data_IF_180837723003
#
_entry.id   IF_180837723003
#
_cell.length_a   1.000
_cell.length_b   1.000
_cell.length_c   1.000
_cell.angle_alpha   90.00
_cell.angle_beta   90.00
_cell.angle_gamma   90.00
#
_symmetry.space_group_name_H-M   'P 1'
#
loop_
_entity.id
_entity.type
_entity.pdbx_description
1 polymer ?
#
# COMPACT_ATOMS: atom_id res chain seq x y z
N UNK A 1 -15.84 -13.81 4.21
CA UNK A 1 -14.72 -12.71 3.76
C UNK A 1 -14.01 -13.38 3.03
N UNK A 2 -12.85 -12.59 2.03
CA UNK A 2 -12.08 -13.18 0.73
C UNK A 2 -11.01 -12.66 1.26
N UNK A 3 -9.40 -13.66 0.59
CA UNK A 3 -8.59 -13.59 0.98
C UNK A 3 -8.13 -12.08 0.37
N UNK A 4 -8.36 -12.08 -0.48
CA UNK A 4 -8.74 -10.44 -1.54
C UNK A 4 -8.50 -9.27 -0.11
N UNK A 5 -9.84 -9.17 0.35
CA UNK A 5 -10.41 -8.36 1.39
C UNK A 5 -9.57 -8.03 2.54
N UNK A 6 -8.77 -9.60 2.74
CA UNK A 6 -8.18 -9.82 3.78
C UNK A 6 -6.74 -8.62 3.69
N UNK A 7 -5.91 -9.02 2.58
CA UNK A 7 -4.54 -9.05 2.11
C UNK A 7 -4.95 -7.54 1.79
N UNK A 8 -6.03 -6.53 1.07
CA UNK A 8 -6.44 -5.24 0.89
C UNK A 8 -6.14 -4.59 2.43
N UNK A 9 -7.31 -5.20 3.48
CA UNK A 9 -7.51 -4.97 4.69
C UNK A 9 -6.08 -4.07 5.44
N UNK A 10 -5.25 -5.19 5.55
CA UNK A 10 -3.82 -5.17 5.88
C UNK A 10 -3.24 -4.25 5.12
N UNK A 11 -3.13 -4.12 4.25
CA UNK A 11 -2.26 -3.03 3.18
C UNK A 11 -2.94 -1.57 3.80
N UNK A 12 -4.12 -1.74 3.77
CA UNK A 12 -4.96 -0.53 4.06
C UNK A 12 -3.88 -0.04 5.38
N UNK A 13 -4.55 -1.04 6.48
CA UNK A 13 -4.23 -0.92 7.67
C UNK A 13 -2.45 -0.25 7.69
N UNK A 14 -1.30 -0.96 7.28
CA UNK A 14 0.03 -0.68 7.12
C UNK A 14 0.12 1.12 6.72
N UNK A 15 -0.84 1.31 5.41
CA UNK A 15 -0.52 2.54 4.75
C UNK A 15 -1.00 3.52 5.77
N UNK A 16 -1.97 3.42 6.75
CA UNK A 16 -2.53 4.26 7.69
C UNK A 16 -1.66 4.42 8.41
N UNK A 17 -1.32 3.66 9.32
CA UNK A 17 -0.40 3.54 10.40
C UNK A 17 0.95 4.42 9.58
N UNK A 18 1.22 4.04 8.67
CA UNK A 18 2.92 4.78 7.67
C UNK A 18 1.92 6.25 7.90
N UNK A 19 1.27 6.68 6.31
CA UNK A 19 0.83 7.69 6.58
C UNK A 19 0.12 8.63 8.04
N UNK A 20 -0.17 8.41 8.74
CA UNK A 20 -0.53 8.98 9.76
C UNK A 20 -2.56 9.64 8.84
N UNK A 21 -3.03 9.10 7.77
CA UNK A 21 -3.75 9.27 7.47
C UNK A 21 -5.13 8.61 7.70
N UNK A 22 -6.04 8.95 8.59
CA UNK A 22 -7.80 8.40 8.50
C UNK A 22 -8.31 7.96 7.69
N UNK A 23 -8.43 8.81 6.16
CA UNK A 23 -8.66 7.86 5.01
C UNK A 23 -8.43 8.72 3.84
N UNK A 24 -8.15 7.47 2.99
CA UNK A 24 -7.91 7.88 1.87
C UNK A 24 -8.10 6.59 0.81
N UNK A 25 -7.69 6.73 -0.47
CA UNK A 25 -8.21 5.55 -1.70
C UNK A 25 -7.08 4.93 -2.25
N UNK A 26 -7.32 3.46 -2.46
CA UNK A 26 -6.58 2.31 -2.99
C UNK A 26 -6.71 2.02 -4.26
N UNK A 27 -6.07 1.75 -5.56
CA UNK A 27 -6.50 1.34 -6.36
C UNK A 27 -6.90 -0.09 -6.52
N UNK A 28 -7.93 -0.68 -7.23
CA UNK A 28 -8.26 -2.00 -6.94
C UNK A 28 -8.65 -2.82 -8.16
N UNK A 29 -7.30 -2.99 -9.09
CA UNK A 29 -7.33 -3.35 -10.38
C UNK A 29 -8.34 -4.65 -10.55
N UNK A 30 -9.21 -4.41 -11.57
CA UNK A 30 -10.25 -5.85 -11.38
C UNK A 30 -11.20 -5.93 -13.12
N UNK A 31 -10.92 -7.73 -13.13
CA UNK A 31 -11.21 -7.52 -14.41
C UNK A 31 -13.58 -7.08 -14.53
N UNK A 32 -13.71 -6.78 -15.83
CA UNK A 32 -14.95 -6.59 -16.39
C UNK A 32 -15.37 -7.31 -16.76
N UNK A 33 -15.05 -8.74 -17.27
CA UNK A 33 -15.33 -9.71 -17.77
C UNK A 33 -16.77 -10.55 -17.07
N UNK A 34 -17.81 -10.11 -17.76
CA UNK A 34 -18.85 -10.87 -17.08
C UNK A 34 -19.93 -11.93 -18.19
N UNK A 35 -20.08 -13.12 -17.40
CA UNK A 35 -20.56 -13.86 -18.74
C UNK A 35 -19.74 -14.76 -19.19
N UNK A 36 -20.05 -15.95 -20.14
CA UNK A 36 -19.23 -16.97 -20.85
C UNK A 36 -19.28 -16.00 -22.35
N UNK A 37 -19.51 -15.35 -22.88
CA UNK A 37 -19.10 -15.00 -23.88
C UNK A 37 -18.05 -14.07 -23.79
N UNK A 38 -17.91 -13.88 -23.08
CA UNK A 38 -16.50 -12.72 -23.00
C UNK A 38 -15.09 -12.96 -22.06
N UNK A 39 -15.24 -14.90 -22.18
CA UNK A 39 -14.56 -15.04 -21.14
C UNK A 39 -13.18 -15.35 -22.30
N UNK A 40 -13.17 -15.72 -23.90
CA UNK A 40 -12.58 -16.39 -24.87
C UNK A 40 -12.06 -14.70 -25.71
N UNK A 41 -12.62 -13.81 -25.30
CA UNK A 41 -12.36 -12.78 -26.14
C UNK A 41 -11.10 -12.21 -25.46
N UNK A 42 -9.72 -12.13 -26.66
CA UNK A 42 -8.48 -11.69 -26.01
C UNK A 42 -8.95 -9.81 -25.99
N UNK A 43 -8.44 -9.43 -25.20
CA UNK A 43 -8.79 -7.36 -25.32
C UNK A 43 -8.08 -6.98 -23.68
N UNK A 44 -8.35 -5.78 -24.00
CA UNK A 44 -8.31 -5.09 -22.36
C UNK A 44 -9.24 -5.36 -21.65
N UNK A 45 -9.88 -6.11 -20.74
CA UNK A 45 -10.91 -6.19 -19.54
C UNK A 45 -10.50 -5.44 -18.78
N UNK A 46 -9.87 -5.07 -17.95
CA UNK A 46 -9.37 -5.05 -16.71
C UNK A 46 -9.52 -3.33 -16.37
N UNK A 47 -10.39 -2.57 -15.38
CA UNK A 47 -10.61 -1.37 -14.63
C UNK A 47 -10.46 -1.34 -13.22
N UNK A 48 -9.53 -0.14 -12.97
CA UNK A 48 -9.46 -0.39 -11.48
C UNK A 48 -10.52 0.74 -10.86
N UNK A 49 -10.78 0.07 -9.90
CA UNK A 49 -12.16 0.38 -8.75
C UNK A 49 -11.34 1.62 -7.79
N UNK A 50 -11.65 2.62 -7.56
CA UNK A 50 -10.91 3.15 -6.61
C UNK A 50 -11.99 2.87 -5.23
N UNK A 51 -11.12 1.88 -4.12
CA UNK A 51 -11.48 1.52 -3.11
C UNK A 51 -11.33 2.47 -1.79
N UNK A 52 -11.89 3.21 -1.16
CA UNK A 52 -12.17 3.85 0.20
C UNK A 52 -11.30 3.11 0.86
N UNK A 53 -10.42 3.70 1.88
CA UNK A 53 -10.39 3.57 3.76
C UNK A 53 -10.41 4.47 4.40
N UNK A 54 -10.94 3.83 5.07
CA UNK A 54 -11.28 4.98 6.67
C UNK A 54 -10.82 4.06 8.14
N UNK A 55 -9.72 4.55 8.82
CA UNK A 55 -9.44 4.32 10.30
C UNK A 55 -10.00 4.86 11.46
N UNK A 56 -9.74 4.74 12.57
CA UNK A 56 -9.75 5.11 13.90
C UNK A 56 -8.80 4.25 14.36
N UNK A 57 -8.85 5.76 15.88
CA UNK A 57 -7.48 4.82 16.74
C UNK A 57 -8.29 3.75 17.55
N UNK A 58 -9.31 3.00 17.16
CA UNK A 58 -10.29 1.54 17.43
C UNK A 58 -10.22 0.73 16.72
N UNK A 59 -10.15 0.92 15.34
CA UNK A 59 -10.00 0.15 14.03
C UNK A 59 -9.23 -1.41 14.27
N UNK A 60 -9.64 -2.63 14.49
CA UNK A 60 -9.31 -3.80 14.30
C UNK A 60 -8.99 -4.08 13.16
N UNK A 61 -8.63 -5.15 13.06
CA UNK A 61 -8.03 -5.91 11.42
C UNK A 61 -9.00 -6.58 11.24
N UNK A 62 -10.32 -7.27 12.07
CA UNK A 62 -11.28 -7.80 11.72
C UNK A 62 -12.19 -6.55 11.14
N UNK A 63 -12.21 -5.30 12.21
CA UNK A 63 -13.14 -4.27 11.10
C UNK A 63 -13.22 -4.29 10.04
N UNK A 64 -11.38 -3.71 9.70
CA UNK A 64 -10.78 -3.15 8.30
C UNK A 64 -11.04 -3.98 7.45
N UNK A 65 -10.95 -5.87 7.98
CA UNK A 65 -11.08 -6.34 6.61
C UNK A 65 -12.49 -6.88 6.60
N UNK A 66 -13.78 -6.54 7.22
CA UNK A 66 -15.19 -6.09 6.89
C UNK A 66 -15.37 -5.50 6.07
N UNK A 67 -15.15 -3.93 6.46
CA UNK A 67 -14.67 -2.99 5.77
C UNK A 67 -14.41 -3.04 4.12
N UNK A 68 -13.57 -3.58 3.95
CA UNK A 68 -12.81 -3.70 3.15
C UNK A 68 -13.59 -4.61 1.89
N UNK A 69 -14.05 -6.13 2.87
CA UNK A 69 -14.47 -7.05 2.01
C UNK A 69 -16.18 -6.08 1.48
N UNK A 70 -16.89 -5.21 1.93
CA UNK A 70 -17.92 -4.13 1.72
C UNK A 70 -17.45 -3.30 0.63
N UNK A 71 -16.86 -2.40 0.59
CA UNK A 71 -16.53 -1.95 -0.41
C UNK A 71 -16.40 -2.38 -1.56
N UNK A 72 -15.40 -3.09 -1.25
CA UNK A 72 -15.16 -4.09 -2.64
C UNK A 72 -16.16 -4.82 -3.26
N UNK A 73 -16.95 -5.46 -2.59
CA UNK A 73 -18.19 -5.70 -3.27
C UNK A 73 -19.25 -4.99 -3.97
N UNK A 74 -19.37 -4.35 -3.18
CA UNK A 74 -19.98 -2.36 -3.45
C UNK A 74 -19.32 -2.09 -5.36
N UNK A 75 -17.54 -1.79 -5.16
CA UNK A 75 -17.38 -1.74 -6.11
C UNK A 75 -17.33 -2.23 -7.19
N UNK A 76 -17.35 -3.36 -7.33
CA UNK A 76 -17.57 -5.05 -8.50
C UNK A 76 -19.27 -4.73 -9.20
N UNK A 77 -19.86 -4.15 -8.29
CA UNK A 77 -21.01 -4.20 -9.08
C UNK A 77 -21.26 -3.05 -10.23
N UNK A 78 -20.05 -1.91 -9.94
CA UNK A 78 -19.71 -0.92 -11.08
C UNK A 78 -18.47 -1.16 -11.53
N UNK A 79 -18.40 -2.31 -11.48
CA UNK A 79 -16.51 -2.51 -12.32
C UNK A 79 -16.34 -2.16 -14.13
N UNK A 80 -17.71 -1.98 -14.47
CA UNK A 80 -17.71 -1.38 -15.90
C UNK A 80 -17.38 0.22 -16.33
N UNK A 81 -17.84 0.71 -15.26
CA UNK A 81 -17.68 2.17 -15.35
C UNK A 81 -16.12 2.16 -15.35
N UNK A 82 -15.81 3.37 -16.18
CA UNK A 82 -14.28 3.25 -15.92
C UNK A 82 -13.86 4.41 -15.36
N UNK A 83 -12.58 4.17 -14.47
CA UNK A 83 -12.44 4.98 -13.25
C UNK A 83 -11.99 6.22 -13.70
N UNK A 84 -11.02 6.07 -14.93
CA UNK A 84 -10.36 6.73 -15.69
C UNK A 84 -11.39 7.78 -16.70
N UNK A 85 -12.49 7.33 -17.09
CA UNK A 85 -13.63 8.49 -17.79
C UNK A 85 -14.29 9.09 -16.00
N UNK A 86 -14.88 8.45 -15.55
CA UNK A 86 -15.02 9.50 -14.34
C UNK A 86 -14.43 10.65 -13.42
N UNK A 87 -12.91 10.64 -13.47
CA UNK A 87 -11.87 11.39 -13.03
C UNK A 87 -10.96 11.77 -14.29
N UNK A 88 -11.06 12.10 -15.49
CA UNK A 88 -10.32 11.94 -16.06
C UNK A 88 -9.06 13.34 -16.18
N UNK A 89 -9.13 13.78 -14.97
CA UNK A 89 -7.77 14.95 -14.26
C UNK A 89 -7.43 14.75 -13.27
N UNK A 90 -7.72 13.63 -12.61
CA UNK A 90 -7.64 13.58 -11.04
C UNK A 90 -6.65 12.14 -11.03
N UNK A 91 -5.45 12.51 -10.28
CA UNK A 91 -4.93 10.97 -9.53
C UNK A 91 -5.85 10.57 -8.50
N UNK A 92 -6.72 9.48 -8.92
CA UNK A 92 -8.13 9.40 -7.74
C UNK A 92 -7.34 8.48 -6.67
N UNK A 93 -5.94 7.55 -6.84
CA UNK A 93 -4.98 6.78 -6.11
C UNK A 93 -3.80 6.71 -6.62
N UNK A 94 -2.93 6.78 -5.91
CA UNK A 94 -1.15 6.41 -6.01
C UNK A 94 -0.80 5.28 -5.43
N UNK A 95 -1.82 4.47 -4.81
CA UNK A 95 -1.09 3.64 -4.37
C UNK A 95 -2.40 2.27 -4.81
N UNK A 96 -1.94 0.69 -5.30
CA UNK A 96 -2.97 0.28 -5.76
C UNK A 96 -2.29 -1.66 -4.97
N UNK A 97 -3.64 -2.34 -4.94
CA UNK A 97 -3.12 -3.78 -4.62
C UNK A 97 -4.02 -4.47 -5.65
N UNK A 98 -3.66 -5.59 -6.40
CA UNK A 98 -4.03 -6.66 -6.92
C UNK A 98 -3.58 -7.93 -6.68
N UNK A 99 -4.39 -9.21 -6.95
CA UNK A 99 -4.40 -10.73 -6.66
C UNK A 99 -4.72 -11.16 -8.01
N UNK A 100 -3.28 -11.83 -8.36
CA UNK A 100 -3.30 -12.86 -9.48
C UNK A 100 -3.16 -14.33 -8.97
N UNK A 101 -4.17 -14.96 -9.44
CA UNK A 101 -4.11 -16.80 -8.95
C UNK A 101 -3.32 -17.40 -10.06
N UNK A 102 -2.54 -17.78 -9.90
CA UNK A 102 -1.04 -18.48 -10.68
C UNK A 102 -1.66 -19.88 -11.16
N UNK A 103 -2.30 -20.43 -10.29
CA UNK A 103 -2.91 -22.18 -10.11
C UNK A 103 -3.77 -21.85 -11.40
N UNK A 104 -4.40 -20.81 -12.22
CA UNK A 104 -5.42 -20.77 -13.13
C UNK A 104 -4.42 -20.90 -14.39
N UNK A 105 -3.30 -20.21 -14.59
CA UNK A 105 -2.48 -20.41 -15.84
C UNK A 105 -2.25 -21.87 -16.18
N UNK A 106 -2.53 -22.19 -17.83
CA UNK A 106 -2.38 -23.26 -18.31
C UNK A 106 -1.09 -23.26 -19.09
N UNK A 107 0.34 -23.82 -19.50
CA UNK A 107 0.19 -24.66 -18.25
C UNK A 107 0.70 -24.15 -16.70
N UNK A 108 0.52 -24.75 -15.69
CA UNK A 108 0.97 -23.82 -13.93
C UNK A 108 2.68 -23.52 -14.59
N UNK A 109 3.17 -22.75 -14.67
CA UNK A 109 4.30 -21.88 -14.55
C UNK A 109 4.84 -22.01 -13.18
N UNK A 110 6.06 -22.53 -12.64
CA UNK A 110 6.18 -22.01 -11.28
C UNK A 110 6.85 -20.20 -11.39
N UNK A 111 6.61 -19.84 -10.19
CA UNK A 111 7.05 -18.12 -9.93
C UNK A 111 8.44 -18.02 -10.23
N UNK A 112 9.04 -17.35 -10.46
CA UNK A 112 10.60 -16.77 -10.52
C UNK A 112 11.26 -16.54 -9.24
N UNK A 113 12.14 -17.39 -8.52
CA UNK A 113 12.72 -17.34 -7.33
C UNK A 113 12.95 -15.44 -7.09
N UNK A 114 13.34 -15.19 -5.67
CA UNK A 114 13.71 -14.18 -5.47
C UNK A 114 15.29 -14.04 -5.76
N UNK A 115 15.19 -13.02 -6.67
CA UNK A 115 17.01 -13.17 -6.84
C UNK A 115 17.35 -13.74 -8.62
N UNK A 116 16.40 -14.18 -8.76
CA UNK A 116 16.60 -14.66 -10.29
C UNK A 116 15.85 -14.23 -11.14
N UNK A 117 16.48 -14.59 -12.54
CA UNK A 117 16.18 -13.63 -13.93
C UNK A 117 14.75 -14.76 -14.45
N UNK A 118 14.78 -15.61 -14.28
CA UNK A 118 14.37 -16.93 -14.94
C UNK A 118 14.02 -17.84 -13.86
N UNK A 119 12.78 -18.96 -13.90
CA UNK A 119 12.49 -19.63 -13.06
C UNK A 119 12.39 -20.86 -13.91
N UNK A 120 11.79 -21.80 -12.67
CA UNK A 120 12.08 -23.41 -13.20
C UNK A 120 11.27 -23.70 -14.82
N UNK A 121 12.35 -24.15 -15.87
CA UNK A 121 11.34 -24.70 -17.25
C UNK A 121 10.36 -25.79 -16.69
N UNK A 122 9.49 -25.51 -17.24
CA UNK A 122 8.34 -27.22 -17.70
C UNK A 122 7.69 -27.01 -19.01
N UNK A 123 7.79 -28.74 -19.26
CA UNK A 123 7.71 -29.11 -20.74
C UNK A 123 6.71 -28.94 -20.82
N UNK A 124 5.98 -28.66 -21.93
CA UNK A 124 4.13 -28.18 -22.31
C UNK A 124 4.32 -28.10 -23.73
N UNK A 125 3.62 -28.70 -24.42
CA UNK A 125 3.12 -28.81 -25.93
C UNK A 125 4.60 -29.06 -26.31
N UNK A 126 5.15 -29.79 -26.55
CA UNK A 126 6.88 -29.99 -27.01
C UNK A 126 7.82 -28.86 -26.54
N UNK A 127 7.38 -27.94 -26.48
CA UNK A 127 8.23 -26.56 -25.75
C UNK A 127 8.48 -26.61 -24.33
N UNK A 128 9.97 -26.25 -23.77
CA UNK A 128 10.22 -25.80 -22.65
C UNK A 128 9.98 -24.40 -22.56
N UNK A 129 9.08 -24.22 -21.32
CA UNK A 129 8.59 -23.04 -21.10
C UNK A 129 9.09 -22.42 -19.59
N UNK A 130 9.42 -21.21 -19.13
CA UNK A 130 9.70 -20.78 -18.01
C UNK A 130 9.26 -18.93 -17.84
N UNK A 131 8.91 -19.07 -16.66
CA UNK A 131 9.11 -17.39 -16.53
C UNK A 131 10.03 -16.79 -16.56
N UNK A 132 10.20 -15.31 -16.88
CA UNK A 132 11.20 -14.63 -17.26
C UNK A 132 10.78 -13.40 -16.56
N UNK A 133 11.69 -13.01 -14.95
CA UNK A 133 11.56 -11.73 -14.95
C UNK A 133 11.81 -10.39 -15.89
N UNK A 134 10.68 -10.32 -16.15
CA UNK A 134 10.98 -8.60 -17.25
C UNK A 134 10.46 -7.55 -16.49
N UNK A 135 11.47 -6.83 -15.70
CA UNK A 135 11.37 -5.41 -15.50
C UNK A 135 9.97 -4.23 -16.51
N UNK A 136 8.21 -4.58 -15.91
CA UNK A 136 7.15 -4.62 -16.63
C UNK A 136 6.60 -3.52 -15.43
N UNK A 137 6.10 -2.39 -16.69
CA UNK A 137 5.36 -1.24 -15.63
C UNK A 137 5.23 -0.69 -14.12
N UNK A 138 6.58 -0.42 -14.20
CA UNK A 138 7.14 0.22 -12.99
C UNK A 138 7.18 1.63 -12.85
N UNK A 139 6.72 2.26 -12.34
CA UNK A 139 6.50 3.79 -11.74
C UNK A 139 4.93 4.63 -12.91
N UNK A 140 4.11 3.59 -12.93
CA UNK A 140 2.46 3.94 -13.00
C UNK A 140 2.48 5.29 -11.93
N UNK A 141 2.65 4.27 -10.88
CA UNK A 141 1.75 4.65 -9.18
C UNK A 141 3.21 4.12 -8.11
N UNK A 142 2.85 5.27 -7.09
CA UNK A 142 3.65 5.76 -5.97
C UNK A 142 4.40 4.37 -6.01
N UNK A 143 3.34 3.62 -5.21
CA UNK A 143 3.46 2.06 -5.12
C UNK A 143 2.25 1.48 -5.36
N UNK A 144 2.67 -0.09 -5.82
CA UNK A 144 2.01 -1.30 -6.30
C UNK A 144 2.41 -2.50 -5.64
N UNK A 145 1.50 -2.98 -5.09
CA UNK A 145 1.29 -4.45 -4.43
C UNK A 145 0.75 -5.68 -5.17
N UNK A 146 1.26 -6.12 -5.95
CA UNK A 146 0.94 -7.69 -6.55
C UNK A 146 1.10 -8.90 -5.02
N UNK A 147 0.22 -9.03 -5.48
CA UNK A 147 -0.12 -10.64 -4.62
C UNK A 147 -0.41 -11.79 -5.95
N UNK A 148 0.55 -12.58 -5.25
CA UNK A 148 0.79 -13.54 -6.27
C UNK A 148 0.35 -15.03 -5.77
N UNK A 149 -1.34 -15.67 -5.74
CA UNK A 149 -1.44 -16.77 -4.96
C UNK A 149 -0.84 -17.93 -5.93
N UNK A 150 -0.09 -19.12 -5.22
CA UNK A 150 0.17 -20.03 -5.62
C UNK A 150 -0.22 -21.11 -4.95
N UNK A 151 -0.55 -23.03 -5.25
CA UNK A 151 -0.65 -23.59 -4.38
C UNK A 151 -0.23 -23.66 -3.18
N UNK A 152 1.19 -23.61 -2.94
CA UNK A 152 2.47 -23.15 -2.28
C UNK A 152 2.41 -22.33 -0.87
N UNK A 153 1.61 -21.13 -1.52
CA UNK A 153 1.43 -19.87 -0.59
C UNK A 153 1.61 -18.82 -1.31
N UNK A 154 1.65 -17.55 -1.16
CA UNK A 154 1.78 -16.30 -1.31
C UNK A 154 3.04 -15.35 -0.94
N UNK A 155 3.00 -15.03 -2.55
CA UNK A 155 4.45 -13.51 -2.76
C UNK A 155 3.68 -12.46 -2.96
N UNK A 156 4.22 -11.46 -2.11
CA UNK A 156 4.12 -10.73 -2.27
C UNK A 156 5.15 -9.61 -2.97
N UNK A 157 4.66 -8.80 -3.95
CA UNK A 157 6.30 -8.13 -4.65
C UNK A 157 5.46 -6.45 -4.85
N UNK A 158 6.24 -6.31 -4.59
CA UNK A 158 6.46 -3.97 -4.31
C UNK A 158 6.59 -3.57 -5.45
N UNK A 159 6.17 -2.62 -6.68
CA UNK A 159 7.05 -2.09 -7.23
C UNK A 159 6.45 -0.86 -7.09
N UNK A 160 7.17 0.32 -7.29
CA UNK A 160 7.24 1.54 -6.89
C UNK A 160 8.16 2.49 -7.80
N UNK A 161 7.67 3.72 -7.65
CA UNK A 161 8.39 4.60 -8.35
C UNK A 161 9.62 5.29 -7.57
N UNK A 162 10.64 5.11 -8.14
CA UNK A 162 11.91 5.49 -7.59
C UNK A 162 12.34 7.12 -7.56
N UNK A 163 11.57 7.45 -8.17
CA UNK A 163 11.88 9.45 -8.05
C UNK A 163 11.08 9.70 -6.56
N UNK A 164 9.95 8.68 -5.88
CA UNK A 164 9.32 9.16 -4.82
C UNK A 164 9.54 7.82 -3.39
N UNK A 165 10.22 6.66 -4.21
CA UNK A 165 10.24 5.95 -2.78
C UNK A 165 11.72 5.27 -2.63
N UNK A 166 12.38 5.33 -2.28
CA UNK A 166 13.72 4.57 -2.30
C UNK A 166 13.56 3.21 -1.69
N UNK A 167 14.42 2.72 -2.09
CA UNK A 167 14.22 0.91 -1.96
C UNK A 167 14.23 0.52 0.08
N UNK A 168 15.50 1.00 0.70
CA UNK A 168 15.06 1.17 1.85
C UNK A 168 13.77 1.25 2.66
N UNK A 169 12.91 2.13 2.67
CA UNK A 169 11.46 2.22 2.51
C UNK A 169 10.84 1.53 2.37
N UNK A 170 10.91 1.15 1.06
CA UNK A 170 9.96 -0.09 0.28
C UNK A 170 10.08 -1.43 0.87
N UNK A 171 11.52 -1.91 1.56
CA UNK A 171 11.92 -2.84 1.89
C UNK A 171 11.27 -2.58 3.56
N UNK A 172 11.49 -1.65 4.64
CA UNK A 172 10.64 -1.69 5.49
C UNK A 172 9.27 -1.31 5.47
N UNK A 173 8.62 -1.03 4.55
CA UNK A 173 7.59 -1.00 4.15
C UNK A 173 6.99 -2.24 4.11
N UNK A 174 7.48 -3.43 3.12
CA UNK A 174 7.13 -5.01 3.23
C UNK A 174 7.59 -5.38 4.33
N UNK A 175 8.49 -5.39 5.22
CA UNK A 175 8.82 -5.94 6.51
C UNK A 175 7.48 -5.26 7.54
N UNK A 176 7.05 -4.39 7.15
CA UNK A 176 5.61 -4.03 8.29
C UNK A 176 4.27 -4.68 7.90
N UNK A 177 4.49 -5.15 6.42
CA UNK A 177 3.01 -5.95 5.76
C UNK A 177 3.38 -7.27 6.35
N UNK A 178 4.64 -7.85 6.66
CA UNK A 178 4.73 -9.13 6.82
C UNK A 178 4.28 -8.81 9.03
N UNK A 179 4.48 -8.01 9.43
CA UNK A 179 4.16 -8.05 10.89
C UNK A 179 2.86 -8.13 10.76
N UNK A 180 2.54 -7.02 10.02
CA UNK A 180 0.80 -6.62 10.29
C UNK A 180 -0.23 -7.84 9.75
N UNK A 181 0.52 -8.85 8.77
CA UNK A 181 -0.05 -10.21 8.25
C UNK A 181 0.09 -10.81 9.87
N UNK A 182 1.15 -10.96 10.50
CA UNK A 182 1.59 -11.92 11.41
C UNK A 182 0.24 -11.60 12.66
N UNK A 183 0.34 -10.20 13.13
CA UNK A 183 -0.57 -9.55 13.87
C UNK A 183 -1.97 -10.08 13.58
N UNK A 184 -2.41 -9.84 12.51
CA UNK A 184 -3.54 -9.88 12.12
C UNK A 184 -4.18 -11.28 11.98
N UNK A 185 -3.58 -12.08 12.05
CA UNK A 185 -3.77 -13.67 12.04
C UNK A 185 -3.66 -14.36 13.20
N UNK A 186 -2.64 -13.97 14.01
CA UNK A 186 -2.63 -14.24 15.89
C UNK A 186 -4.11 -13.61 16.57
N UNK A 187 -3.89 -12.37 16.30
CA UNK A 187 -5.67 -11.77 17.07
C UNK A 187 -6.32 -10.77 16.12
N UNK A 188 -7.45 -11.20 15.29
CA UNK A 188 -7.48 -9.87 14.54
C UNK A 188 -8.75 -9.10 15.10
N UNK A 189 -8.44 -9.19 16.50
CA UNK A 189 -9.63 -8.28 17.68
C UNK A 189 -8.47 -6.68 17.96
N UNK A 190 -6.93 -7.28 17.75
CA UNK A 190 -6.31 -6.27 17.23
C UNK A 190 -6.44 -5.08 17.38
N UNK A 191 -6.43 -3.94 18.19
CA UNK A 191 -6.00 -2.26 17.58
C UNK A 191 -5.19 -2.72 16.42
N UNK A 192 -5.11 -1.74 15.19
CA UNK A 192 -4.23 -1.94 14.13
C UNK A 192 -3.04 -0.81 14.82
N UNK A 193 -3.78 0.04 15.74
CA UNK A 193 -2.73 1.05 16.19
C UNK A 193 -1.30 0.49 17.22
N UNK A 194 -1.72 -0.62 17.67
CA UNK A 194 -1.11 -1.64 19.06
C UNK A 194 0.44 -2.26 18.31
N UNK A 195 0.13 -2.86 16.78
CA UNK A 195 1.14 -3.49 16.42
C UNK A 195 2.66 -2.50 16.00
N UNK A 196 2.96 -3.38 16.66
CA UNK A 196 4.84 -2.53 16.21
C UNK A 196 5.27 -2.76 14.81
N UNK A 197 5.71 -1.26 14.53
CA UNK A 197 6.16 -1.06 12.92
C UNK A 197 7.87 -1.07 13.05
N UNK A 198 8.71 -0.94 14.16
CA UNK A 198 9.84 -0.73 14.25
C UNK A 198 10.21 -2.72 14.40
N UNK A 199 11.35 -2.95 13.36
CA UNK A 199 11.73 -4.17 14.19
C UNK A 199 12.47 -4.34 15.06
N UNK A 200 13.37 -5.49 16.02
CA UNK A 200 13.88 -5.20 17.03
C UNK A 200 15.29 -4.56 16.60
N UNK A 201 15.64 -4.53 15.52
CA UNK A 201 17.02 -3.95 14.92
C UNK A 201 17.15 -2.57 14.88
N UNK A 202 15.73 -1.96 13.75
CA UNK A 202 15.68 -0.94 13.91
C UNK A 202 15.16 -0.11 15.05
N UNK A 203 14.28 -0.27 15.75
CA UNK A 203 14.27 -0.26 17.37
C UNK A 203 15.33 0.17 18.01
N UNK A 204 16.45 -0.84 18.11
CA UNK A 204 17.73 -1.00 18.68
C UNK A 204 18.22 1.03 17.92
N UNK A 205 17.99 0.50 16.92
CA UNK A 205 18.94 2.20 16.00
C UNK A 205 18.29 3.58 16.60
N UNK A 206 16.72 3.21 16.53
CA UNK A 206 16.39 4.49 16.68
C UNK A 206 16.10 5.10 17.87
N UNK A 207 16.59 4.32 19.03
CA UNK A 207 16.94 4.10 20.05
C UNK A 207 18.39 4.77 20.39
N UNK A 208 19.44 4.06 19.66
CA UNK A 208 20.50 4.71 19.51
C UNK A 208 20.76 5.98 18.94
N UNK A 209 19.33 6.47 17.90
CA UNK A 209 19.96 8.03 17.70
C UNK A 209 19.14 8.93 18.89
N UNK A 210 18.34 8.69 19.64
CA UNK A 210 17.90 8.95 20.65
C UNK A 210 19.22 9.19 22.22
N UNK A 211 19.92 8.34 21.87
CA UNK A 211 20.90 8.33 23.31
C UNK A 211 22.51 9.12 22.99
N UNK A 212 22.58 8.83 21.68
CA UNK A 212 24.17 9.58 21.12
C UNK A 212 24.41 11.54 21.49
N UNK A 213 22.65 11.56 21.93
CA UNK A 213 22.37 13.26 22.25
C UNK A 213 23.53 13.48 24.28
N UNK A 214 23.94 12.49 23.98
CA UNK A 214 24.12 12.34 25.48
C UNK A 214 25.58 13.15 26.39
N UNK A 215 26.07 13.85 25.15
CA UNK A 215 27.05 15.39 25.56
C UNK A 215 26.13 16.01 26.09
N UNK A 216 26.38 16.68 27.54
CA UNK A 216 26.18 17.66 28.58
C UNK A 216 25.32 19.02 27.63
N UNK A 217 24.28 18.89 28.27
CA UNK A 217 23.50 20.57 28.03
C UNK A 217 23.71 20.85 29.33
N UNK A 218 25.13 21.45 29.19
CA UNK A 218 26.17 22.71 29.91
C UNK A 218 24.86 23.71 30.05
N UNK A 219 24.47 24.43 31.13
CA UNK A 219 23.33 24.99 30.78
C UNK A 219 23.27 26.58 30.40
N UNK A 220 22.36 26.72 29.45
CA UNK A 220 21.85 28.07 28.98
C UNK A 220 22.33 29.22 29.84
N UNK A 221 23.57 29.61 30.00
CA UNK A 221 23.45 31.13 30.79
C UNK A 221 22.55 32.11 29.93
N UNK A 222 21.43 32.71 30.59
CA UNK A 222 21.08 33.91 30.47
C UNK A 222 20.79 34.69 29.08
N UNK A 223 19.53 34.47 28.44
CA UNK A 223 18.94 35.24 27.83
C UNK A 223 18.61 36.39 28.45
N UNK A 224 19.37 37.49 29.19
CA UNK A 224 18.70 38.74 29.26
C UNK A 224 18.84 39.37 27.89
N UNK A 225 17.52 39.35 27.84
CA UNK A 225 17.20 40.65 26.04
C UNK A 225 15.67 40.22 26.03
N UNK A 226 14.62 40.72 26.99
CA UNK A 226 13.42 40.90 27.07
C UNK A 226 12.89 42.18 27.77
N UNK A 227 13.25 43.32 27.12
CA UNK A 227 12.87 43.98 27.17
C UNK A 227 13.20 45.44 26.18
N UNK A 228 12.07 44.94 25.37
CA UNK A 228 11.67 46.62 23.91
C UNK A 228 10.47 45.90 22.86
N UNK A 229 9.47 45.54 22.88
CA UNK A 229 8.55 45.18 21.85
C UNK A 229 7.06 45.67 22.95
N UNK A 230 7.42 46.89 23.51
CA UNK A 230 5.78 47.66 23.55
C UNK A 230 6.14 48.43 22.56
N UNK A 231 5.37 48.40 21.37
CA UNK A 231 4.34 49.30 20.41
C UNK A 231 3.98 48.24 19.55
N UNK A 232 3.01 47.83 19.29
CA UNK A 232 1.92 47.47 18.56
C UNK A 232 0.80 48.18 18.20
N UNK A 233 0.87 49.39 17.41
CA UNK A 233 -0.33 50.11 17.11
C UNK A 233 -1.37 49.39 16.10
N UNK A 234 -2.10 49.30 16.84
CA UNK A 234 -3.81 48.81 16.32
C UNK A 234 -3.81 49.48 14.40
N UNK A 235 -3.54 48.67 13.43
CA UNK A 235 -4.55 49.14 12.16
C UNK A 235 -5.72 48.51 12.28
N UNK A 236 -7.04 48.82 12.05
CA UNK A 236 -8.24 48.36 11.75
C UNK A 236 -8.43 48.94 10.35
N UNK A 237 -8.94 48.78 9.09
CA UNK A 237 -9.71 49.47 8.13
C UNK A 237 -9.11 49.95 7.18
N UNK A 238 -9.47 49.00 5.92
CA UNK A 238 -10.01 49.43 4.65
C UNK A 238 -9.63 50.07 3.47
N UNK A 239 -10.01 49.26 2.36
CA UNK A 239 -10.48 49.76 1.06
C UNK A 239 -10.40 48.47 0.18
N UNK A 240 -11.06 47.75 -0.76
CA UNK A 240 -12.09 48.02 -1.78
C UNK A 240 -10.65 48.80 -2.95
N UNK A 241 -11.36 48.07 -4.06
CA UNK A 241 -11.43 48.10 -5.73
C UNK A 241 -9.73 48.13 -6.13
N UNK A 242 -9.79 47.25 -7.29
CA UNK A 242 -9.77 47.30 -8.32
C UNK A 242 -9.85 45.41 -9.44
#
# INVERSE_FOLDING_TARGET
>A
MTPFAYLLSVFQALTHRWTGQDAFVLGVPATSRMGRAQRDVIGCFLNTMPVRADFDARSTFRSAAAQAGERVMRGMVNVRYPCALAFPRANVFRTALFLVQMDRMEPPVPNVPPGASEGPSVPYAGLDIALIDVPQQEGQLDLLLRIEQTPEGIMAVFSYDTDVLDRETVTRFADGYERMLAAAVQDPDTPVADVELAGASELEALLALGTAAGTGFDGFDGFDGFDEFDEFESFENAREQR
#
